data_IF_071287982051
#
_entry.id   IF_071287982051
#
_cell.length_a   1.000
_cell.length_b   1.000
_cell.length_c   1.000
_cell.angle_alpha   90.00
_cell.angle_beta   90.00
_cell.angle_gamma   90.00
#
_symmetry.space_group_name_H-M   'P 1'
#
loop_
_entity.id
_entity.type
_entity.pdbx_description
1 polymer ?
#
# COMPACT_ATOMS: atom_id res chain seq x y z
N UNK A 1 8.57 8.65 14.14
CA UNK A 1 10.00 7.89 13.93
C UNK A 1 8.87 6.43 13.27
N UNK A 2 9.81 5.85 12.27
CA UNK A 2 9.49 5.02 11.75
C UNK A 2 8.97 3.51 12.92
N UNK A 3 7.69 2.70 12.41
CA UNK A 3 7.44 2.00 13.38
C UNK A 3 8.60 0.41 13.29
N UNK A 4 9.24 0.28 14.92
CA UNK A 4 9.81 -1.29 14.90
C UNK A 4 9.03 -2.22 13.89
N UNK A 5 10.04 -2.84 13.43
CA UNK A 5 10.24 -4.25 12.62
C UNK A 5 9.24 -4.76 13.31
N UNK A 6 9.78 -5.10 14.27
CA UNK A 6 8.92 -6.24 15.74
C UNK A 6 7.95 -6.13 15.72
N UNK A 7 6.87 -4.69 15.73
CA UNK A 7 5.91 -4.11 15.60
C UNK A 7 4.83 -4.98 14.28
N UNK A 8 5.05 -5.19 13.64
CA UNK A 8 4.69 -5.35 12.34
C UNK A 8 3.77 -5.98 12.15
N UNK A 9 2.12 -6.33 12.45
CA UNK A 9 1.58 -7.20 12.16
C UNK A 9 0.56 -7.45 11.10
N UNK A 10 0.53 -8.47 10.62
CA UNK A 10 -0.52 -8.59 9.96
C UNK A 10 -2.12 -8.42 9.98
N UNK A 11 -3.03 -8.08 8.99
CA UNK A 11 -4.03 -7.32 8.81
C UNK A 11 -4.01 -5.91 9.87
N UNK A 12 -3.05 -5.20 10.67
CA UNK A 12 -2.93 -3.97 10.76
C UNK A 12 -2.84 -2.96 9.74
N UNK A 13 -3.79 -1.64 9.95
CA UNK A 13 -4.08 -0.30 9.24
C UNK A 13 -2.66 0.37 9.64
N UNK A 14 -1.46 1.15 8.58
CA UNK A 14 -0.63 1.93 9.46
C UNK A 14 -0.06 3.10 8.12
N UNK A 15 0.13 3.94 8.43
CA UNK A 15 0.57 5.68 7.61
C UNK A 15 1.94 5.02 6.98
N UNK A 16 1.92 5.34 5.48
CA UNK A 16 3.08 4.48 4.90
C UNK A 16 3.45 5.75 3.87
N UNK A 17 4.63 6.11 3.63
CA UNK A 17 5.11 6.75 2.30
C UNK A 17 5.21 6.18 1.54
N UNK A 18 4.19 6.03 0.28
CA UNK A 18 3.99 5.47 -0.67
C UNK A 18 4.52 5.78 -1.73
N UNK A 19 5.66 5.58 -3.08
CA UNK A 19 6.13 5.93 -3.86
C UNK A 19 5.69 5.75 -5.06
N UNK A 20 4.90 6.94 -5.99
CA UNK A 20 4.93 6.43 -7.13
C UNK A 20 5.45 5.49 -7.88
N UNK A 21 5.49 4.66 -8.89
CA UNK A 21 6.48 4.00 -9.49
C UNK A 21 7.10 4.65 -10.31
N UNK A 22 8.59 4.51 -10.52
CA UNK A 22 9.53 5.44 -11.05
C UNK A 22 9.09 5.33 -12.90
N UNK A 23 8.87 6.44 -13.37
CA UNK A 23 8.97 6.30 -14.78
C UNK A 23 10.02 6.86 -15.54
N UNK A 24 10.77 6.60 -16.26
CA UNK A 24 11.78 7.43 -17.35
C UNK A 24 11.22 8.67 -17.96
N UNK A 25 11.73 10.01 -17.94
CA UNK A 25 12.86 9.96 -17.36
C UNK A 25 13.16 10.08 -16.20
N UNK A 26 13.93 9.48 -15.25
CA UNK A 26 14.46 9.19 -13.59
C UNK A 26 15.69 10.39 -13.24
N UNK A 27 14.61 10.89 -11.74
CA UNK A 27 16.27 11.44 -11.73
C UNK A 27 16.34 11.07 -10.06
N UNK A 28 17.99 11.52 -10.73
CA UNK A 28 18.64 10.83 -9.15
C UNK A 28 19.33 11.55 -8.20
N UNK A 29 19.70 11.06 -7.01
CA UNK A 29 19.85 12.30 -5.63
C UNK A 29 20.68 13.47 -6.04
N UNK A 30 21.59 13.24 -7.02
CA UNK A 30 22.66 14.35 -7.30
C UNK A 30 21.73 15.09 -8.12
N UNK A 31 20.66 14.97 -8.70
CA UNK A 31 19.99 15.60 -9.74
C UNK A 31 20.51 15.21 -11.60
N UNK A 32 21.41 14.22 -12.14
CA UNK A 32 21.23 13.66 -12.94
C UNK A 32 20.35 12.93 -13.02
N UNK A 33 20.17 13.01 -14.61
CA UNK A 33 18.25 12.52 -15.15
C UNK A 33 18.64 10.73 -15.95
N UNK A 34 18.56 10.31 -16.05
CA UNK A 34 18.72 8.76 -16.54
C UNK A 34 17.16 8.76 -17.60
N UNK A 35 17.74 9.30 -18.81
CA UNK A 35 16.62 8.93 -19.61
C UNK A 35 15.99 7.71 -20.52
N UNK A 36 16.73 6.87 -20.17
CA UNK A 36 16.26 5.52 -20.96
C UNK A 36 16.73 4.28 -19.71
N UNK A 37 16.14 3.25 -19.90
CA UNK A 37 16.71 2.21 -18.98
C UNK A 37 17.75 1.46 -19.56
N UNK A 38 17.92 1.79 -20.76
CA UNK A 38 19.80 1.66 -21.37
C UNK A 38 20.79 2.58 -20.87
N UNK A 39 19.90 3.77 -20.65
CA UNK A 39 21.40 4.74 -19.91
C UNK A 39 21.70 3.86 -18.45
N UNK A 40 20.41 3.96 -17.76
CA UNK A 40 20.44 3.83 -16.55
C UNK A 40 21.38 2.07 -16.05
N UNK A 41 21.19 0.91 -16.79
CA UNK A 41 21.50 -0.29 -16.84
C UNK A 41 23.58 -0.09 -17.25
N UNK A 42 23.62 0.87 -18.38
CA UNK A 42 24.92 1.22 -18.45
C UNK A 42 25.45 1.74 -17.31
N UNK A 43 24.92 3.04 -16.44
CA UNK A 43 25.56 3.66 -15.41
C UNK A 43 25.67 2.71 -13.88
N UNK A 44 24.35 2.28 -13.75
CA UNK A 44 24.66 0.97 -12.47
C UNK A 44 25.20 -0.22 -12.83
N UNK A 45 25.03 -1.09 -14.03
CA UNK A 45 25.38 -2.69 -13.96
C UNK A 45 24.79 -3.24 -12.90
N UNK A 46 23.05 -2.97 -12.67
CA UNK A 46 23.00 -3.43 -11.60
C UNK A 46 22.95 -3.76 -10.26
N UNK A 47 23.88 -2.56 -9.86
CA UNK A 47 24.11 -2.26 -8.80
C UNK A 47 22.64 -1.18 -8.24
N UNK A 48 22.25 -1.27 -6.99
CA UNK A 48 21.42 -0.41 -6.42
C UNK A 48 21.68 0.71 -6.60
N UNK A 49 20.68 1.67 -7.32
CA UNK A 49 21.01 2.91 -6.79
C UNK A 49 19.52 3.72 -6.42
N UNK A 50 19.82 5.21 -5.97
CA UNK A 50 18.87 5.99 -5.27
C UNK A 50 18.07 6.34 -6.27
N UNK A 51 17.09 6.45 -6.04
CA UNK A 51 15.50 7.15 -7.58
C UNK A 51 14.91 8.50 -6.64
N UNK A 52 15.19 9.85 -7.30
CA UNK A 52 14.00 10.67 -6.57
C UNK A 52 12.72 10.39 -6.80
N UNK A 53 11.33 9.66 -6.43
CA UNK A 53 10.41 9.78 -6.83
C UNK A 53 9.69 10.25 -5.57
N UNK A 54 8.32 10.69 -6.56
CA UNK A 54 7.46 11.22 -5.23
C UNK A 54 6.84 10.44 -4.38
N UNK A 55 6.36 10.57 -3.20
CA UNK A 55 5.43 9.73 -2.73
C UNK A 55 4.19 10.40 -2.37
N UNK A 56 2.94 9.95 -1.63
CA UNK A 56 2.20 10.26 -0.61
C UNK A 56 1.77 9.41 0.75
N UNK A 57 2.03 9.95 1.58
CA UNK A 57 1.39 8.96 2.86
C UNK A 57 0.18 8.66 2.62
N UNK A 58 -0.32 7.34 2.94
CA UNK A 58 -1.35 6.76 2.70
C UNK A 58 -1.64 5.46 4.00
N UNK A 59 -2.67 5.27 3.81
CA UNK A 59 -3.12 4.42 4.53
C UNK A 59 -2.91 2.77 4.16
N UNK A 60 -2.00 1.74 4.35
CA UNK A 60 -2.23 0.66 3.95
C UNK A 60 -2.23 -0.11 4.77
N UNK A 61 -2.33 -1.93 4.34
CA UNK A 61 -2.76 -2.92 5.05
C UNK A 61 -1.49 -3.71 5.01
N UNK A 62 -1.17 -4.16 6.27
CA UNK A 62 -0.34 -5.26 6.09
C UNK A 62 -0.41 -6.64 5.94
N UNK A 63 0.17 -7.02 4.91
CA UNK A 63 0.03 -8.77 4.52
C UNK A 63 0.77 -9.99 5.23
N UNK A 64 1.96 -9.26 6.10
CA UNK A 64 3.27 -10.35 6.02
C UNK A 64 2.84 -9.80 8.21
N UNK A 65 3.29 -10.37 8.59
CA UNK A 65 3.94 -10.65 9.95
C UNK A 65 5.57 -10.19 10.21
N UNK A 66 5.86 -9.39 10.75
CA UNK A 66 7.65 -8.89 10.83
C UNK A 66 7.82 -8.74 9.14
N UNK A 67 9.57 -8.31 9.47
CA UNK A 67 10.40 -8.52 8.14
C UNK A 67 11.39 -9.36 7.97
N UNK A 68 12.10 -9.80 7.22
CA UNK A 68 13.58 -10.65 7.60
C UNK A 68 14.63 -9.47 7.70
N UNK A 69 15.29 -10.03 8.41
CA UNK A 69 16.28 -8.95 9.36
C UNK A 69 16.98 -7.97 7.75
N UNK A 70 17.07 -8.64 6.50
CA UNK A 70 18.05 -8.39 5.56
C UNK A 70 17.45 -7.49 4.40
N UNK A 71 15.66 -7.93 4.67
CA UNK A 71 14.84 -7.45 3.47
C UNK A 71 13.84 -6.33 4.08
N UNK A 72 14.20 -5.09 4.12
CA UNK A 72 13.21 -4.25 4.79
C UNK A 72 12.06 -4.01 4.00
N UNK A 73 11.46 -4.66 2.96
CA UNK A 73 10.41 -4.80 2.21
C UNK A 73 9.17 -5.46 2.87
N UNK A 74 8.05 -4.97 3.15
CA UNK A 74 6.57 -5.33 3.68
C UNK A 74 5.90 -5.32 2.36
N UNK A 75 5.23 -6.60 2.39
CA UNK A 75 4.01 -6.39 1.27
C UNK A 75 2.67 -5.58 1.58
N UNK A 76 2.16 -5.14 0.97
CA UNK A 76 0.85 -4.26 1.35
C UNK A 76 0.16 -3.90 0.54
N UNK A 77 -1.30 -3.82 0.92
CA UNK A 77 -2.50 -3.27 -0.17
C UNK A 77 -2.65 -1.81 0.49
N UNK A 78 -3.03 -0.83 -0.83
CA UNK A 78 -3.00 0.37 -1.03
C UNK A 78 -4.66 0.43 -0.31
N UNK A 79 -4.95 1.06 0.83
CA UNK A 79 -6.19 1.70 1.20
C UNK A 79 -6.54 3.07 1.20
N UNK A 80 -7.49 3.28 -0.44
CA UNK A 80 -7.98 4.51 -0.79
C UNK A 80 -9.79 5.06 0.06
N UNK A 81 -9.82 6.36 0.10
CA UNK A 81 -11.23 6.90 0.51
C UNK A 81 -11.75 6.66 -0.75
N UNK A 82 -13.60 6.50 -0.25
CA UNK A 82 -14.01 6.11 -1.52
C UNK A 82 -14.27 7.58 -1.81
N UNK A 83 -14.19 7.43 -3.54
CA UNK A 83 -14.48 9.15 -3.75
C UNK A 83 -16.38 8.51 -4.25
N UNK A 84 -16.71 10.15 -4.91
CA UNK A 84 -18.04 9.99 -5.57
C UNK A 84 -17.85 9.33 -6.55
N UNK A 85 -16.85 8.87 -7.73
CA UNK A 85 -17.11 8.17 -8.55
C UNK A 85 -17.05 6.56 -8.51
N UNK A 86 -16.49 6.29 -7.26
CA UNK A 86 -16.78 4.69 -7.11
C UNK A 86 -17.91 4.34 -6.63
N UNK A 87 -18.85 5.15 -6.57
CA UNK A 87 -20.83 5.46 -5.94
C UNK A 87 -21.66 5.51 -7.25
N UNK A 88 -20.79 5.85 -8.41
CA UNK A 88 -22.04 6.18 -9.64
C UNK A 88 -22.50 4.72 -10.16
N UNK A 89 -22.24 4.07 -9.74
CA UNK A 89 -23.15 2.50 -10.41
C UNK A 89 -23.09 2.07 -8.50
N UNK A 90 -24.84 2.45 -9.22
CA UNK A 90 -25.46 1.96 -7.56
C UNK A 90 -25.11 0.26 -7.48
N UNK A 91 -25.30 -0.46 -8.46
CA UNK A 91 -25.04 -2.08 -8.66
C UNK A 91 -23.96 -2.22 -8.31
N UNK A 92 -22.93 -1.75 -8.51
CA UNK A 92 -21.28 -2.61 -8.03
C UNK A 92 -21.36 -1.46 -7.13
N UNK A 93 -21.67 -1.00 -6.23
CA UNK A 93 -21.47 -0.01 -4.88
C UNK A 93 -21.73 -0.80 -4.02
N UNK A 94 -23.27 -1.59 -4.35
CA UNK A 94 -24.12 -3.14 -3.37
C UNK A 94 -22.74 -4.01 -3.16
N UNK A 95 -22.71 -4.34 -4.25
CA UNK A 95 -21.64 -5.28 -4.32
C UNK A 95 -20.15 -5.00 -3.52
N UNK A 96 -19.78 -3.96 -3.38
CA UNK A 96 -18.63 -3.47 -2.68
C UNK A 96 -18.88 -3.39 -1.18
N UNK A 97 -20.27 -2.54 -0.89
CA UNK A 97 -20.57 -2.60 0.20
C UNK A 97 -21.17 -4.11 1.29
N UNK A 98 -21.91 -4.85 0.48
CA UNK A 98 -21.49 -6.28 0.98
C UNK A 98 -20.29 -7.70 0.93
N UNK A 99 -18.91 -6.81 0.32
CA UNK A 99 -18.24 -7.42 0.16
C UNK A 99 -18.22 -9.02 -0.81
N UNK A 100 -19.08 -8.58 -1.32
CA UNK A 100 -19.23 -9.30 -3.05
C UNK A 100 -18.39 -9.19 -3.86
N UNK A 101 -17.65 -7.92 -4.30
CA UNK A 101 -17.11 -7.14 -5.59
C UNK A 101 -15.23 -8.08 -5.23
N UNK A 102 -15.20 -8.59 -6.71
CA UNK A 102 -13.31 -9.60 -6.09
C UNK A 102 -12.85 -8.38 -6.18
N UNK A 103 -12.64 -7.35 -6.33
CA UNK A 103 -11.17 -6.31 -6.59
C UNK A 103 -11.13 -5.17 -5.38
N UNK A 104 -12.41 -5.23 -4.42
CA UNK A 104 -12.34 -4.11 -4.01
C UNK A 104 -12.68 -4.90 -2.35
N UNK A 105 -12.48 -4.47 -1.10
CA UNK A 105 -12.69 -4.77 0.06
C UNK A 105 -13.17 -3.30 0.76
N UNK A 106 -14.95 -3.42 1.13
CA UNK A 106 -14.80 -1.89 1.63
C UNK A 106 -14.86 -2.13 3.60
N UNK A 107 -14.21 -0.67 3.65
CA UNK A 107 -13.73 -0.32 5.22
C UNK A 107 -14.81 0.87 5.31
N UNK A 108 -16.04 0.49 5.89
CA UNK A 108 -16.78 1.31 6.54
C UNK A 108 -16.39 2.11 7.70
N UNK A 109 -16.80 3.64 7.27
CA UNK A 109 -16.21 4.43 8.96
C UNK A 109 -17.01 3.83 10.06
N UNK A 110 -18.34 3.39 9.39
CA UNK A 110 -19.24 3.22 11.06
C UNK A 110 -18.42 2.16 11.60
N UNK A 111 -17.42 1.11 11.41
CA UNK A 111 -16.75 0.01 12.18
C UNK A 111 -15.62 1.13 12.77
N UNK A 112 -15.47 1.40 13.87
CA UNK A 112 -14.90 2.10 14.58
C UNK A 112 -13.23 1.07 14.95
N UNK A 113 -13.59 0.03 14.43
CA UNK A 113 -11.80 -0.46 14.62
C UNK A 113 -10.92 -0.53 13.27
N UNK A 114 -11.20 0.06 12.24
CA UNK A 114 -10.63 0.45 11.28
C UNK A 114 -9.76 1.75 11.47
N UNK A 115 -10.20 2.75 12.59
CA UNK A 115 -9.88 3.85 13.23
C UNK A 115 -9.53 4.75 11.73
N UNK A 116 -10.08 4.74 10.74
CA UNK A 116 -10.35 5.56 9.53
C UNK A 116 -11.04 6.87 9.32
N UNK A 117 -10.92 8.03 8.71
CA UNK A 117 -12.04 8.99 8.93
C UNK A 117 -13.00 9.26 7.98
N UNK A 118 -13.13 8.28 7.40
CA UNK A 118 -13.75 8.11 5.89
C UNK A 118 -14.42 7.23 5.39
N UNK A 119 -14.98 6.92 5.33
CA UNK A 119 -15.21 5.11 3.99
C UNK A 119 -14.30 4.87 3.15
N UNK A 120 -13.62 4.07 3.23
CA UNK A 120 -12.82 3.35 2.53
C UNK A 120 -12.77 2.39 2.17
N UNK A 121 -11.71 1.78 0.62
CA UNK A 121 -11.71 0.29 -0.01
C UNK A 121 -9.97 0.16 0.05
N UNK A 122 -10.08 -1.24 0.06
CA UNK A 122 -8.66 -1.56 -0.10
C UNK A 122 -9.05 -2.14 -1.73
N UNK A 123 -7.80 -1.60 -2.08
CA UNK A 123 -7.99 -2.45 -3.61
C UNK A 123 -7.19 -3.20 -3.65
N UNK A 124 -7.35 -4.80 -3.84
CA UNK A 124 -6.74 -5.74 -3.81
C UNK A 124 -5.69 -6.20 -4.97
N UNK A 125 -5.94 -5.12 -6.28
CA UNK A 125 -5.10 -4.87 -7.23
C UNK A 125 -4.28 -4.60 -7.20
N UNK A 126 -3.50 -3.54 -5.81
CA UNK A 126 -2.79 -2.56 -5.47
C UNK A 126 -1.86 -3.28 -4.63
N UNK A 127 -1.79 -4.75 -4.88
CA UNK A 127 -0.78 -5.22 -4.14
C UNK A 127 0.83 -4.41 -4.27
N UNK A 128 1.77 -4.07 -3.37
CA UNK A 128 2.35 -3.65 -3.43
C UNK A 128 3.83 -3.63 -2.45
N UNK A 129 5.19 -3.54 -2.32
CA UNK A 129 5.70 -3.42 -1.05
C UNK A 129 6.06 -1.97 -0.86
N UNK A 130 6.10 -1.45 0.57
CA UNK A 130 6.96 -0.56 0.87
C UNK A 130 7.90 -1.05 1.68
N UNK A 131 9.36 -0.31 1.71
CA UNK A 131 10.36 -0.32 3.09
C UNK A 131 10.06 -0.25 4.22
N UNK A 132 9.88 -0.67 5.02
CA UNK A 132 9.90 -0.69 6.37
C UNK A 132 9.97 0.52 7.26
N UNK A 133 11.06 1.00 6.39
CA UNK A 133 11.05 2.79 7.75
C UNK A 133 10.42 3.64 6.87
N UNK A 134 9.62 3.54 5.53
CA UNK A 134 8.83 3.78 5.35
C UNK A 134 7.30 4.16 5.65
N UNK A 135 7.03 3.37 6.52
CA UNK A 135 5.92 2.66 7.57
C UNK A 135 6.18 3.81 8.63
N UNK A 136 5.22 4.85 8.67
CA UNK A 136 5.96 6.40 9.80
C UNK A 136 4.78 5.93 10.78
N UNK A 137 3.51 5.91 10.72
CA UNK A 137 2.65 5.44 12.17
C UNK A 137 1.56 4.32 11.82
N UNK A 138 1.04 3.87 12.81
CA UNK A 138 -0.38 3.26 13.04
C UNK A 138 -1.18 4.53 13.15
N UNK A 139 -1.92 3.59 12.34
CA UNK A 139 -3.79 4.33 12.43
C UNK A 139 -4.25 3.75 13.73
N UNK A 140 -3.72 2.57 14.32
CA UNK A 140 -4.65 2.24 15.32
C UNK A 140 -5.66 1.02 14.76
N UNK A 141 -5.45 1.38 13.51
CA UNK A 141 -6.66 0.20 12.41
C UNK A 141 -6.07 -1.19 12.29
N UNK A 142 -7.28 -1.72 12.44
CA UNK A 142 -6.94 -3.08 12.53
C UNK A 142 -8.21 -4.36 11.70
N UNK A 143 -8.13 -5.27 10.89
CA UNK A 143 -8.79 -5.90 9.91
C UNK A 143 -9.07 -7.42 10.96
N UNK A 144 -9.76 -7.50 11.06
CA UNK A 144 -10.29 -9.35 12.03
C UNK A 144 -9.63 -10.11 11.32
N UNK A 145 -9.68 -11.30 11.77
CA UNK A 145 -8.48 -12.67 11.09
C UNK A 145 -9.90 -13.02 10.48
N UNK A 146 -11.21 -12.89 10.61
CA UNK A 146 -12.12 -13.49 9.06
C UNK A 146 -12.09 -12.31 8.10
N UNK A 147 -12.42 -11.13 8.02
CA UNK A 147 -11.83 -10.73 6.73
C UNK A 147 -10.61 -10.47 6.60
N UNK A 148 -9.30 -10.74 7.18
CA UNK A 148 -7.59 -11.12 6.62
C UNK A 148 -8.17 -12.11 6.15
N UNK A 149 -9.18 -13.44 6.11
CA UNK A 149 -8.90 -14.90 5.81
C UNK A 149 -9.70 -14.10 4.06
N UNK A 150 -10.52 -13.68 4.47
CA UNK A 150 -11.27 -13.04 2.66
C UNK A 150 -10.42 -12.26 1.89
N UNK A 151 -9.64 -11.52 2.56
CA UNK A 151 -8.69 -10.61 1.68
C UNK A 151 -7.91 -11.99 1.27
N UNK A 152 -7.19 -12.90 2.21
CA UNK A 152 -6.42 -14.09 1.28
C UNK A 152 -6.90 -14.61 0.05
N UNK A 153 -8.02 -15.48 0.40
CA UNK A 153 -8.91 -16.03 -0.25
C UNK A 153 -9.24 -14.71 -1.91
N UNK A 154 -9.02 -13.57 -1.97
CA UNK A 154 -8.97 -12.85 -3.31
C UNK A 154 -7.85 -12.85 -4.00
N UNK A 155 -6.84 -12.56 -2.91
CA UNK A 155 -5.61 -12.58 -3.58
C UNK A 155 -4.68 -13.79 -4.02
N UNK A 156 -5.45 -14.83 -3.84
CA UNK A 156 -4.93 -16.14 -3.94
C UNK A 156 -5.25 -16.56 -5.83
#
# INVERSE_FOLDING_TARGET
MPIDAAELRRGRICLALFPFAPSFPATLPDGVVCRTIEDWARQFKGRPAGIVSEARLRPVLLLHDRTRAGHGDVLCLRINSVKPENRAIPEVWAKIERHEHPFFFHLSREIGRYQLREDSIIALSSLGSVHRSAILAWTGGELSHHEMQVVSERLA
#
